data_IF_030872482789
#
_entry.id   IF_030872482789
#
_cell.length_a   1.000
_cell.length_b   1.000
_cell.length_c   1.000
_cell.angle_alpha   90.00
_cell.angle_beta   90.00
_cell.angle_gamma   90.00
#
_symmetry.space_group_name_H-M   'P 1'
#
loop_
_entity.id
_entity.type
_entity.pdbx_description
1 polymer ?
#
# COMPACT_ATOMS: atom_id res chain seq x y z
N UNK A 1 48.84 -10.11 -4.22
CA UNK A 1 49.18 -8.84 -5.06
C UNK A 1 47.66 -8.17 -5.34
N UNK A 2 47.62 -6.78 -5.04
CA UNK A 2 48.33 -6.28 -5.73
C UNK A 2 47.58 -6.14 -6.93
N UNK A 3 46.63 -4.77 -7.81
CA UNK A 3 46.08 -4.00 -7.75
C UNK A 3 44.99 -3.47 -8.52
N UNK A 4 44.13 -2.10 -7.30
CA UNK A 4 44.17 -1.16 -7.47
C UNK A 4 43.95 -0.03 -9.25
N UNK A 5 42.87 -0.06 -9.07
CA UNK A 5 42.42 1.98 -9.53
C UNK A 5 40.99 2.64 -9.45
N UNK A 6 41.10 3.30 -8.41
CA UNK A 6 40.23 4.30 -7.85
C UNK A 6 40.03 5.38 -9.39
N UNK A 7 38.53 5.54 -9.99
CA UNK A 7 38.17 7.00 -10.74
C UNK A 7 37.31 8.09 -10.60
N UNK A 8 37.63 9.03 -10.17
CA UNK A 8 36.45 10.05 -9.76
C UNK A 8 36.25 10.36 -10.81
N UNK A 9 35.46 10.71 -11.27
CA UNK A 9 34.53 11.43 -12.17
C UNK A 9 33.36 12.47 -11.36
N UNK A 10 33.66 13.47 -10.71
CA UNK A 10 32.75 14.84 -10.56
C UNK A 10 31.83 15.41 -11.67
N UNK A 11 30.85 15.34 -11.68
CA UNK A 11 30.33 16.33 -12.73
C UNK A 11 29.41 16.82 -11.81
N UNK A 12 29.41 18.71 -12.36
CA UNK A 12 29.08 19.57 -11.61
C UNK A 12 28.16 20.52 -12.86
N UNK A 13 26.69 20.30 -13.04
CA UNK A 13 26.35 21.32 -13.55
C UNK A 13 24.83 21.60 -12.89
N UNK A 14 24.90 22.88 -11.86
CA UNK A 14 24.52 24.06 -12.43
C UNK A 14 23.41 24.19 -12.57
N UNK A 15 22.90 25.36 -11.58
CA UNK A 15 21.55 26.24 -11.43
C UNK A 15 21.25 26.67 -12.94
N UNK A 16 19.46 26.38 -13.12
CA UNK A 16 18.75 27.42 -14.21
C UNK A 16 18.14 28.58 -13.70
N UNK A 17 18.41 29.61 -13.58
CA UNK A 17 17.61 30.81 -13.00
C UNK A 17 16.07 30.66 -14.13
N UNK A 18 15.40 31.12 -13.01
CA UNK A 18 13.92 31.97 -13.53
C UNK A 18 14.43 32.91 -14.65
N UNK A 19 12.50 32.58 -15.19
CA UNK A 19 11.68 33.68 -15.58
C UNK A 19 10.47 33.46 -15.15
N UNK A 20 10.00 34.76 -14.52
CA UNK A 20 8.47 35.09 -14.52
C UNK A 20 8.55 35.90 -15.69
N UNK A 21 6.99 35.45 -16.45
CA UNK A 21 6.59 36.44 -16.99
C UNK A 21 4.56 36.26 -16.96
N UNK A 22 4.59 37.42 -16.23
CA UNK A 22 2.94 37.77 -16.09
C UNK A 22 2.54 37.83 -17.44
N UNK A 23 0.89 37.47 -17.80
CA UNK A 23 0.32 38.06 -18.56
C UNK A 23 -0.87 38.07 -17.81
N UNK A 24 -1.37 39.09 -17.42
CA UNK A 24 -3.00 39.92 -17.26
C UNK A 24 -3.86 40.38 -18.41
N UNK A 25 -4.89 39.77 -18.24
CA UNK A 25 -5.74 40.33 -19.24
C UNK A 25 -7.24 39.64 -19.32
N UNK A 26 -8.00 40.74 -18.52
CA UNK A 26 -9.46 40.89 -18.31
C UNK A 26 -10.51 40.13 -19.59
N UNK A 27 -11.82 40.10 -19.79
CA UNK A 27 -13.32 39.88 -19.09
C UNK A 27 -14.06 38.89 -18.92
N UNK A 28 -14.93 38.56 -18.32
CA UNK A 28 -15.96 37.99 -18.42
C UNK A 28 -16.80 36.79 -19.21
N UNK A 29 -17.29 35.80 -19.02
CA UNK A 29 -18.35 35.46 -19.10
C UNK A 29 -19.20 34.44 -18.12
N UNK A 30 -19.81 34.48 -17.48
CA UNK A 30 -20.80 33.44 -16.31
C UNK A 30 -21.91 32.81 -17.41
N UNK A 31 -21.26 31.46 -17.43
CA UNK A 31 -22.36 30.30 -17.75
C UNK A 31 -22.58 29.56 -16.76
N UNK A 32 -23.87 29.15 -16.06
CA UNK A 32 -24.07 28.24 -15.12
C UNK A 32 -24.15 26.97 -15.62
N UNK A 33 -23.89 26.09 -14.52
CA UNK A 33 -24.52 24.28 -14.36
C UNK A 33 -23.76 23.41 -15.69
N UNK A 34 -22.65 22.92 -15.26
CA UNK A 34 -23.06 21.46 -15.70
C UNK A 34 -22.26 21.04 -14.10
N UNK A 35 -22.82 20.79 -12.79
CA UNK A 35 -22.34 20.80 -11.52
C UNK A 35 -23.11 19.11 -11.69
N UNK A 36 -22.36 18.68 -12.60
CA UNK A 36 -22.00 16.65 -13.15
C UNK A 36 -21.37 16.39 -11.47
N UNK A 37 -21.88 16.41 -10.87
CA UNK A 37 -21.18 15.57 -9.65
C UNK A 37 -20.28 14.23 -9.35
N UNK A 38 -19.12 14.69 -9.86
CA UNK A 38 -18.27 13.76 -9.88
C UNK A 38 -17.96 12.94 -9.07
N UNK A 39 -18.70 11.83 -8.91
CA UNK A 39 -18.87 10.31 -7.99
C UNK A 39 -16.79 10.51 -7.39
N UNK A 40 -16.30 11.40 -6.48
CA UNK A 40 -15.07 11.56 -6.11
C UNK A 40 -15.10 9.88 -5.86
N UNK A 41 -14.15 8.85 -6.67
CA UNK A 41 -14.18 7.81 -6.21
C UNK A 41 -13.31 7.55 -5.26
N UNK A 42 -13.31 6.74 -4.32
CA UNK A 42 -12.86 6.17 -3.24
C UNK A 42 -11.54 6.27 -3.38
N UNK A 43 -10.71 7.18 -2.78
CA UNK A 43 -9.34 6.67 -2.62
C UNK A 43 -9.09 5.61 -1.86
N UNK A 44 -9.57 4.88 -0.81
CA UNK A 44 -9.57 3.98 -0.14
C UNK A 44 -8.64 2.51 -0.50
N UNK A 45 -8.51 2.01 -0.24
CA UNK A 45 -7.61 0.39 -0.80
C UNK A 45 -8.06 -0.65 0.53
N UNK A 46 -8.36 -1.56 -0.16
CA UNK A 46 -8.25 -3.17 1.04
C UNK A 46 -7.99 -4.26 0.48
N UNK A 47 -8.05 -5.09 1.22
CA UNK A 47 -7.83 -6.74 0.70
C UNK A 47 -7.94 -7.47 1.76
N UNK A 48 -8.02 -8.58 1.57
CA UNK A 48 -8.33 -9.74 2.05
C UNK A 48 -7.57 -11.05 1.03
N UNK A 49 -6.61 -11.16 2.26
CA UNK A 49 -5.25 -12.26 1.64
C UNK A 49 -6.26 -13.54 2.62
N UNK A 50 -5.99 -14.67 1.84
CA UNK A 50 -6.50 -16.08 2.39
C UNK A 50 -4.72 -17.11 2.65
N UNK A 51 -4.55 -17.27 3.73
CA UNK A 51 -3.39 -18.02 3.48
C UNK A 51 -3.48 -19.29 4.69
N UNK A 52 -2.86 -20.25 4.43
CA UNK A 52 -2.57 -21.86 5.16
C UNK A 52 -1.71 -21.56 5.69
N UNK A 53 -1.73 -21.93 7.14
CA UNK A 53 -0.66 -21.94 8.42
C UNK A 53 0.25 -23.11 8.51
N UNK A 54 1.46 -23.05 8.36
CA UNK A 54 2.36 -23.94 7.98
C UNK A 54 2.06 -24.85 9.59
N UNK A 55 2.54 -26.44 8.94
CA UNK A 55 2.76 -27.01 10.44
C UNK A 55 2.96 -26.45 11.86
N UNK A 56 2.96 -26.38 13.03
CA UNK A 56 3.41 -26.07 14.22
C UNK A 56 3.89 -24.44 14.30
N UNK A 57 3.03 -23.74 13.33
CA UNK A 57 3.46 -22.09 13.15
C UNK A 57 1.72 -21.48 13.77
N UNK A 58 1.03 -21.81 14.18
CA UNK A 58 -0.38 -21.08 14.83
C UNK A 58 0.28 -20.19 16.03
N UNK A 59 1.06 -20.68 17.02
CA UNK A 59 1.83 -20.16 17.91
C UNK A 59 2.47 -18.80 17.78
N UNK A 60 3.44 -19.34 16.76
CA UNK A 60 4.78 -18.22 16.25
C UNK A 60 3.85 -16.78 15.36
N UNK A 61 2.57 -17.71 14.46
CA UNK A 61 1.83 -16.31 14.12
C UNK A 61 0.61 -15.78 14.99
N UNK A 62 0.42 -16.28 16.04
CA UNK A 62 -0.10 -15.28 17.06
C UNK A 62 0.79 -14.36 17.85
N UNK A 63 1.83 -14.44 17.62
CA UNK A 63 3.10 -13.92 18.59
C UNK A 63 3.18 -12.99 17.14
N UNK A 64 3.44 -12.90 16.20
CA UNK A 64 4.21 -11.67 15.24
C UNK A 64 2.83 -11.02 14.81
N UNK A 65 1.63 -11.56 14.77
CA UNK A 65 0.07 -11.01 14.70
C UNK A 65 0.33 -9.86 15.64
N UNK A 66 0.48 -10.12 16.82
CA UNK A 66 0.25 -9.27 18.28
C UNK A 66 1.78 -7.70 18.11
N UNK A 67 2.80 -8.19 18.13
CA UNK A 67 3.91 -7.54 17.35
C UNK A 67 3.51 -6.60 16.01
N UNK A 68 2.71 -6.86 15.14
CA UNK A 68 2.38 -6.05 13.75
C UNK A 68 1.27 -5.37 14.20
N UNK A 69 -0.02 -6.10 15.01
CA UNK A 69 -1.07 -5.05 15.64
C UNK A 69 -0.63 -3.87 16.16
N UNK A 70 0.47 -4.09 17.17
CA UNK A 70 1.09 -2.61 17.81
C UNK A 70 1.93 -1.96 17.35
N UNK A 71 3.16 -2.36 16.01
CA UNK A 71 3.71 -1.73 15.35
C UNK A 71 2.39 -0.88 14.27
N UNK A 72 1.27 -1.18 13.18
CA UNK A 72 0.81 -0.76 12.56
C UNK A 72 0.32 0.66 13.38
N UNK A 73 -1.00 0.37 14.50
CA UNK A 73 -1.05 0.72 15.54
C UNK A 73 -0.43 2.47 15.93
N UNK A 74 0.73 1.91 15.99
CA UNK A 74 1.87 2.99 16.49
C UNK A 74 2.17 4.32 15.55
N UNK A 75 2.21 3.45 14.01
CA UNK A 75 2.98 4.21 13.14
C UNK A 75 2.33 4.53 12.26
N UNK A 76 1.21 4.23 11.95
CA UNK A 76 0.66 3.73 10.27
C UNK A 76 -1.03 4.69 10.98
N UNK A 77 -1.23 5.56 10.91
CA UNK A 77 -2.32 6.03 11.73
C UNK A 77 -3.46 6.48 9.92
N UNK A 78 -2.89 6.05 8.93
CA UNK A 78 -3.88 6.06 7.66
C UNK A 78 -4.14 4.50 7.54
N UNK A 79 -4.24 3.75 8.23
CA UNK A 79 -4.44 1.97 8.66
C UNK A 79 -5.78 2.02 9.23
N UNK A 80 -6.82 2.09 8.41
CA UNK A 80 -8.14 2.07 9.24
C UNK A 80 -8.57 0.85 10.12
N UNK A 81 -8.41 -0.27 8.94
CA UNK A 81 -8.70 -1.68 9.95
C UNK A 81 -7.44 -2.33 9.07
N UNK A 82 -6.81 -3.53 10.61
CA UNK A 82 -5.82 -4.06 10.57
C UNK A 82 -6.27 -5.95 11.19
N UNK A 83 -6.88 -6.43 10.95
CA UNK A 83 -7.50 -7.68 11.17
C UNK A 83 -7.64 -8.72 10.49
N UNK A 84 -7.05 -9.60 11.65
CA UNK A 84 -6.39 -10.97 11.07
C UNK A 84 -7.82 -12.16 12.10
N UNK A 85 -7.57 -13.24 11.05
CA UNK A 85 -9.09 -14.51 11.57
C UNK A 85 -8.54 -15.72 11.34
N UNK A 86 -8.77 -16.46 12.47
CA UNK A 86 -8.41 -17.85 11.89
C UNK A 86 -9.41 -18.46 11.94
N UNK A 87 -9.42 -19.52 10.83
CA UNK A 87 -11.09 -20.61 10.71
C UNK A 87 -10.77 -21.33 12.10
N UNK A 88 -11.64 -22.39 12.19
CA UNK A 88 -12.54 -23.61 13.33
C UNK A 88 -11.43 -24.34 13.31
N UNK A 89 -10.92 -24.53 12.45
CA UNK A 89 -10.05 -25.32 12.21
C UNK A 89 -8.66 -25.40 12.79
N UNK A 90 -8.38 -24.10 12.91
CA UNK A 90 -7.04 -23.41 12.76
C UNK A 90 -5.72 -23.60 11.89
N UNK A 91 -6.21 -23.93 10.94
CA UNK A 91 -5.47 -24.28 9.44
C UNK A 91 -5.45 -22.77 8.61
N UNK A 92 -6.40 -22.28 8.36
CA UNK A 92 -6.17 -20.94 7.68
C UNK A 92 -6.35 -19.92 8.25
N UNK A 93 -5.58 -18.47 8.36
CA UNK A 93 -5.37 -17.61 8.57
C UNK A 93 -6.28 -16.10 7.41
N UNK A 94 -6.78 -15.90 7.68
CA UNK A 94 -7.41 -14.30 6.97
C UNK A 94 -6.83 -13.13 7.34
N UNK A 95 -6.19 -12.12 6.35
CA UNK A 95 -5.74 -10.87 6.32
C UNK A 95 -6.68 -9.63 5.81
N UNK A 96 -7.46 -9.07 7.08
CA UNK A 96 -8.54 -8.18 6.10
C UNK A 96 -7.62 -6.63 6.95
N UNK A 97 -7.51 -6.03 5.98
CA UNK A 97 -6.85 -4.60 5.86
C UNK A 97 -7.05 -3.75 4.92
N UNK A 98 -7.42 -2.48 5.69
CA UNK A 98 -7.93 -1.34 4.71
C UNK A 98 -7.25 0.17 5.15
N UNK A 99 -7.15 0.71 4.24
CA UNK A 99 -6.24 1.80 4.20
C UNK A 99 -7.02 2.73 3.49
N UNK A 100 -6.51 4.23 4.23
CA UNK A 100 -7.09 5.26 3.32
C UNK A 100 -7.19 5.56 2.27
N UNK A 101 -5.61 5.37 1.41
CA UNK A 101 -5.30 5.47 0.48
C UNK A 101 -3.67 4.67 -0.15
N UNK A 102 -3.72 5.02 -1.70
CA UNK A 102 -2.73 4.25 -1.77
C UNK A 102 -1.47 4.80 -1.50
N UNK A 103 -0.86 6.03 -0.20
CA UNK A 103 0.16 6.38 0.31
C UNK A 103 0.30 5.21 1.55
N UNK A 104 -0.65 5.60 2.32
CA UNK A 104 -1.08 4.14 3.17
C UNK A 104 -0.32 3.02 3.30
N UNK A 105 -0.97 2.38 1.81
CA UNK A 105 -0.29 1.11 1.57
C UNK A 105 0.79 0.74 1.38
N UNK A 106 1.64 1.67 0.53
CA UNK A 106 3.41 1.97 0.57
C UNK A 106 4.11 2.22 1.74
N UNK A 107 3.20 2.51 2.55
CA UNK A 107 3.86 2.67 3.76
C UNK A 107 3.73 1.65 4.37
N UNK A 108 2.50 0.67 4.61
CA UNK A 108 2.54 -0.70 5.02
C UNK A 108 3.68 -1.46 4.76
N UNK A 109 3.25 -1.61 3.47
CA UNK A 109 4.14 -2.71 2.32
C UNK A 109 5.67 -2.52 2.84
N UNK A 110 6.31 -1.09 2.71
CA UNK A 110 7.61 -0.91 3.45
C UNK A 110 7.73 -1.32 4.79
N UNK A 111 7.15 -1.30 5.61
CA UNK A 111 7.48 -1.54 6.91
C UNK A 111 7.25 -3.34 7.20
N UNK A 112 6.27 -3.52 6.40
CA UNK A 112 6.37 -5.18 6.39
C UNK A 112 7.76 -5.58 5.79
N UNK A 113 7.81 -5.24 4.40
CA UNK A 113 9.21 -5.96 4.10
C UNK A 113 10.44 -5.74 5.29
N UNK A 114 10.47 -4.59 5.30
CA UNK A 114 11.69 -4.38 6.17
C UNK A 114 11.59 -5.35 7.50
N UNK A 115 10.58 -5.17 8.10
CA UNK A 115 10.12 -5.63 9.52
C UNK A 115 9.68 -7.51 9.87
N UNK A 116 8.64 -7.65 9.41
CA UNK A 116 8.15 -8.92 9.01
C UNK A 116 8.45 -9.66 8.06
N UNK A 117 8.33 -9.50 6.96
CA UNK A 117 7.91 -10.20 5.50
C UNK A 117 8.90 -12.12 5.51
N UNK A 118 10.22 -11.62 5.98
CA UNK A 118 10.29 -13.12 6.31
C UNK A 118 10.55 -13.98 7.49
N UNK A 119 9.60 -13.03 8.45
CA UNK A 119 9.22 -14.23 9.62
C UNK A 119 7.70 -15.03 9.11
N UNK A 120 7.05 -13.65 9.14
CA UNK A 120 5.40 -14.34 8.21
C UNK A 120 5.40 -15.26 7.04
N UNK A 121 5.86 -14.94 5.92
CA UNK A 121 5.80 -15.61 4.85
C UNK A 121 7.05 -17.49 5.24
N UNK A 122 7.45 -16.93 6.34
CA UNK A 122 8.40 -18.34 7.12
C UNK A 122 6.87 -19.29 7.32
N UNK A 123 5.85 -18.35 8.31
CA UNK A 123 4.96 -19.19 8.65
C UNK A 123 3.63 -19.98 8.21
N UNK A 124 3.65 -19.15 6.85
CA UNK A 124 2.04 -19.30 5.85
C UNK A 124 2.76 -19.42 4.71
N UNK A 125 1.62 -19.96 4.01
CA UNK A 125 1.04 -19.86 1.91
C UNK A 125 0.14 -19.24 1.57
N UNK A 126 0.77 -18.41 1.03
CA UNK A 126 -0.85 -17.73 0.31
C UNK A 126 -1.00 -18.03 -0.74
N UNK A 127 -2.77 -18.37 -0.21
CA UNK A 127 -3.88 -19.30 -1.14
C UNK A 127 -4.03 -18.05 -1.83
N UNK A 128 -4.38 -16.91 -1.45
CA UNK A 128 -5.20 -15.71 -2.20
C UNK A 128 -4.57 -14.44 -1.54
N UNK A 129 -4.78 -13.48 -2.77
CA UNK A 129 -4.70 -11.67 -2.37
C UNK A 129 -5.81 -11.22 -3.52
N UNK A 130 -6.67 -10.88 -2.74
CA UNK A 130 -7.44 -9.56 -3.40
C UNK A 130 -7.70 -8.58 -3.25
N UNK A 131 -7.49 -7.35 -3.77
CA UNK A 131 -7.26 -5.83 -3.34
C UNK A 131 -8.20 -5.58 -4.15
N UNK A 132 -8.91 -4.57 -3.64
CA UNK A 132 -10.03 -4.10 -3.90
C UNK A 132 -9.81 -2.42 -3.59
N UNK A 133 -11.14 -1.72 -3.99
CA UNK A 133 -10.72 0.24 -3.65
C UNK A 133 -10.30 0.67 -5.49
N UNK A 134 -9.74 1.92 -4.58
CA UNK A 134 -8.45 2.34 -5.84
C UNK A 134 -7.29 2.50 -6.14
N UNK A 135 -6.71 1.28 -5.78
CA UNK A 135 -5.28 1.36 -6.01
C UNK A 135 -4.58 2.18 -7.09
N UNK A 136 -3.77 3.25 -7.18
CA UNK A 136 -2.71 2.97 -7.96
C UNK A 136 -1.98 2.45 -8.84
N UNK A 137 -0.94 2.70 -9.56
CA UNK A 137 0.17 2.10 -10.22
C UNK A 137 1.47 1.60 -9.53
N UNK A 138 1.65 2.46 -8.36
CA UNK A 138 2.47 2.09 -7.44
C UNK A 138 2.22 0.84 -6.44
N UNK A 139 0.96 0.82 -5.79
CA UNK A 139 0.49 -0.28 -5.39
C UNK A 139 0.26 -1.35 -6.08
N UNK A 140 -0.09 -1.09 -7.39
CA UNK A 140 -0.21 -2.34 -8.80
C UNK A 140 1.01 -3.26 -8.43
N UNK A 141 1.93 -2.42 -8.75
CA UNK A 141 3.58 -2.44 -9.55
C UNK A 141 4.11 -3.42 -8.02
N UNK A 142 4.01 -3.10 -6.62
CA UNK A 142 4.26 -3.53 -5.76
C UNK A 142 3.68 -4.71 -4.89
N UNK A 143 2.33 -4.98 -5.60
CA UNK A 143 1.45 -6.13 -4.14
C UNK A 143 1.75 -7.49 -5.38
N UNK A 144 1.48 -6.84 -7.30
CA UNK A 144 1.86 -8.05 -8.11
C UNK A 144 2.57 -9.38 -8.03
N UNK A 145 3.64 -9.03 -7.42
CA UNK A 145 4.94 -10.02 -7.17
C UNK A 145 4.45 -11.15 -6.10
N UNK A 146 3.46 -10.23 -5.36
CA UNK A 146 2.37 -11.08 -4.30
C UNK A 146 1.76 -12.09 -5.19
N UNK A 147 1.10 -11.99 -6.09
CA UNK A 147 -0.06 -12.86 -6.78
C UNK A 147 -1.05 -12.04 -6.41
N UNK A 148 -1.52 -10.69 -6.38
CA UNK A 148 -2.52 -9.79 -5.88
C UNK A 148 -3.06 -9.81 -7.35
N UNK A 149 -5.01 -10.01 -6.80
CA UNK A 149 -5.26 -9.56 -8.38
C UNK A 149 -5.74 -8.05 -7.83
N UNK A 150 -6.53 -7.35 -8.48
CA UNK A 150 -7.42 -5.79 -8.39
C UNK A 150 -8.66 -5.78 -8.86
N UNK A 151 -9.49 -5.68 -8.28
CA UNK A 151 -11.14 -5.83 -8.48
C UNK A 151 -11.92 -4.61 -8.76
N UNK A 152 -12.55 -4.23 -9.45
CA UNK A 152 -13.46 -3.12 -9.45
C UNK A 152 -14.43 -3.02 -8.79
N UNK A 153 -14.82 -1.66 -8.43
CA UNK A 153 -15.94 -1.38 -7.40
C UNK A 153 -17.34 -1.57 -8.12
N UNK A 154 -18.37 -2.03 -8.30
CA UNK A 154 -19.84 -1.16 -8.69
C UNK A 154 -20.82 -0.33 -8.09
N UNK A 155 -20.85 -0.27 -6.89
CA UNK A 155 -21.35 0.50 -5.86
C UNK A 155 -20.68 0.14 -4.49
N UNK A 156 -21.02 0.96 -3.24
CA UNK A 156 -21.54 0.62 -2.05
C UNK A 156 -20.98 1.39 -0.87
N UNK A 157 -21.17 1.52 0.11
CA UNK A 157 -20.75 2.45 1.17
C UNK A 157 -19.41 1.84 2.23
N UNK A 158 -18.87 2.74 2.85
CA UNK A 158 -18.39 2.48 4.64
C UNK A 158 -18.56 3.44 5.62
N UNK A 159 -18.70 3.45 6.53
CA UNK A 159 -19.23 4.49 7.24
C UNK A 159 -18.04 5.11 8.30
#
# INVERSE_FOLDING_TARGET
MKYCKRSLITCTVALCFLNLFVSLGSDGQTTADDSKQKTKTSEHVYWLITTSIKEGQLDALKQINAEMVKNTKNNEPETLTYDWSISTDQKTCYFFEHYANSEAVMIHTKTFGEKFAERLLGMIEIDSFEVFGNPDENVKNSLSPLGAKFNHSIGGFSR
#
